data_IF_756088311534
#
_entry.id   IF_756088311534
#
_cell.length_a   1.000
_cell.length_b   1.000
_cell.length_c   1.000
_cell.angle_alpha   90.00
_cell.angle_beta   90.00
_cell.angle_gamma   90.00
#
_symmetry.space_group_name_H-M   'P 1'
#
loop_
_entity.id
_entity.type
_entity.pdbx_description
1 polymer ?
#
# COMPACT_ATOMS: atom_id res chain seq x y z
N UNK A 1 -11.78 -13.59 12.52
CA UNK A 1 -11.26 -12.78 13.29
C UNK A 1 -10.75 -11.80 11.80
N UNK A 2 -10.58 -10.53 11.86
CA UNK A 2 -9.93 -9.61 10.90
C UNK A 2 -9.14 -8.70 11.33
N UNK A 3 -8.15 -8.68 11.11
CA UNK A 3 -7.32 -6.63 10.99
C UNK A 3 -5.92 -6.61 10.64
N UNK A 4 -5.62 -5.88 10.92
CA UNK A 4 -4.00 -5.55 10.43
C UNK A 4 -3.19 -6.48 10.66
N UNK A 5 -2.08 -6.72 9.71
CA UNK A 5 -0.67 -7.69 10.36
C UNK A 5 -0.38 -7.54 11.63
N UNK A 6 -0.36 -6.28 11.76
CA UNK A 6 0.32 -6.45 13.35
C UNK A 6 -0.36 -6.67 14.57
N UNK A 7 -2.03 -6.42 14.70
CA UNK A 7 -3.00 -6.85 15.83
C UNK A 7 -2.95 -8.18 15.47
N UNK A 8 -3.14 -8.73 14.50
CA UNK A 8 -3.35 -10.14 14.14
C UNK A 8 -1.95 -11.14 14.37
N UNK A 9 -0.96 -10.63 14.17
CA UNK A 9 0.32 -11.27 14.43
C UNK A 9 0.90 -11.50 16.45
N UNK A 10 0.37 -9.95 16.99
CA UNK A 10 0.35 -9.67 18.22
C UNK A 10 -0.59 -10.75 18.87
N UNK A 11 -2.12 -10.81 19.04
CA UNK A 11 -2.93 -11.58 19.15
C UNK A 11 -2.76 -13.14 18.99
N UNK A 12 -1.29 -14.00 17.60
CA UNK A 12 -1.37 -14.98 17.67
C UNK A 12 0.08 -15.26 18.60
N UNK A 13 0.61 -14.19 18.96
CA UNK A 13 1.78 -14.47 19.78
C UNK A 13 1.31 -14.43 21.34
N UNK A 14 0.37 -14.05 21.67
CA UNK A 14 -0.29 -14.13 22.49
C UNK A 14 0.02 -15.08 23.41
N UNK A 15 0.79 -15.05 24.88
CA UNK A 15 0.81 -16.43 25.78
C UNK A 15 -0.61 -17.26 25.83
N UNK A 16 -2.00 -16.45 26.21
CA UNK A 16 -3.35 -16.77 26.43
C UNK A 16 -3.96 -17.13 25.58
N UNK A 17 -3.62 -16.81 24.27
CA UNK A 17 -4.28 -17.03 22.93
C UNK A 17 -4.00 -18.01 22.36
N UNK A 18 -3.07 -19.57 22.77
CA UNK A 18 -2.33 -20.45 21.69
C UNK A 18 -2.96 -21.03 21.48
N UNK A 19 -4.34 -20.81 20.35
CA UNK A 19 -5.26 -21.90 20.08
C UNK A 19 -5.08 -21.12 18.91
N UNK A 20 -5.11 -19.47 18.81
CA UNK A 20 -5.06 -18.77 17.26
C UNK A 20 -3.43 -19.25 16.61
N UNK A 21 -2.96 -19.37 17.30
CA UNK A 21 -0.89 -20.03 16.71
C UNK A 21 -1.53 -21.37 16.12
N UNK A 22 -2.54 -22.21 16.19
CA UNK A 22 -2.94 -23.18 15.49
C UNK A 22 -4.33 -22.89 14.08
N UNK A 23 -4.39 -21.62 14.43
CA UNK A 23 -5.64 -21.10 13.24
C UNK A 23 -5.60 -20.96 11.40
N UNK A 24 -6.19 -21.50 10.85
CA UNK A 24 -5.73 -21.05 9.19
C UNK A 24 -5.96 -20.12 8.94
N UNK A 25 -4.39 -19.16 8.61
CA UNK A 25 -4.34 -18.24 7.92
C UNK A 25 -4.88 -18.09 7.18
N UNK A 26 -5.61 -17.08 6.57
CA UNK A 26 -6.22 -16.96 4.95
C UNK A 26 -5.32 -15.00 4.66
N UNK A 27 -4.58 -14.86 3.84
CA UNK A 27 -4.04 -13.91 3.34
C UNK A 27 -4.67 -13.56 2.39
N UNK A 28 -5.55 -12.14 2.31
CA UNK A 28 -5.98 -11.76 0.91
C UNK A 28 -5.03 -10.70 0.10
N UNK A 29 -5.05 -11.10 -1.09
CA UNK A 29 -3.80 -11.01 -2.26
C UNK A 29 -4.46 -9.47 -2.38
N UNK A 30 -4.11 -8.76 -3.22
CA UNK A 30 -4.30 -7.75 -4.13
C UNK A 30 -5.56 -8.33 -5.29
N UNK A 31 -6.38 -7.29 -5.78
CA UNK A 31 -7.37 -7.16 -6.15
C UNK A 31 -6.63 -7.43 -7.78
N UNK A 32 -7.63 -8.58 -8.63
CA UNK A 32 -6.96 -8.22 -9.87
C UNK A 32 -7.48 -7.52 -10.76
N UNK A 33 -6.10 -6.84 -11.81
CA UNK A 33 -6.30 -5.39 -12.35
C UNK A 33 -7.61 -5.92 -13.74
N UNK A 34 -7.70 -7.03 -14.02
CA UNK A 34 -8.69 -7.44 -15.19
C UNK A 34 -9.76 -7.26 -14.36
N UNK A 35 -10.34 -7.78 -13.44
CA UNK A 35 -11.21 -7.72 -12.65
C UNK A 35 -12.08 -6.66 -11.88
N UNK A 36 -10.77 -5.26 -11.74
CA UNK A 36 -10.99 -3.78 -11.36
C UNK A 36 -11.30 -3.59 -12.98
N UNK A 37 -10.43 -3.36 -13.72
CA UNK A 37 -11.10 -2.69 -14.88
C UNK A 37 -12.70 -2.92 -15.48
N UNK A 38 -12.70 -4.29 -14.99
CA UNK A 38 -14.21 -4.26 -15.94
C UNK A 38 -15.50 -4.29 -15.11
N UNK A 39 -14.80 -4.28 -13.57
CA UNK A 39 -15.60 -4.00 -12.89
C UNK A 39 -15.95 -2.16 -12.76
N UNK A 40 -14.76 -0.85 -13.28
CA UNK A 40 -15.58 0.34 -13.49
C UNK A 40 -15.75 0.21 -14.47
N UNK A 41 -15.25 -0.37 -15.66
CA UNK A 41 -15.97 -0.15 -17.15
C UNK A 41 -17.93 -0.37 -16.99
N UNK A 42 -18.63 -1.55 -16.37
CA UNK A 42 -19.25 -1.40 -15.85
C UNK A 42 -20.55 -0.61 -15.19
N UNK A 43 -19.31 -0.61 -14.23
CA UNK A 43 -20.56 0.65 -12.83
C UNK A 43 -20.10 1.92 -13.08
N UNK A 44 -19.37 2.31 -13.67
CA UNK A 44 -18.87 3.88 -14.40
C UNK A 44 -19.59 3.82 -15.48
N UNK A 45 -19.69 3.02 -16.48
CA UNK A 45 -20.18 3.38 -18.00
C UNK A 45 -19.25 3.94 -18.68
N UNK A 46 -17.79 3.52 -18.27
CA UNK A 46 -16.51 4.08 -18.75
C UNK A 46 -16.47 3.30 -19.92
N UNK A 47 -15.08 3.74 -20.93
CA UNK A 47 -14.23 2.74 -21.98
C UNK A 47 -13.36 2.09 -21.11
N UNK A 48 -13.04 0.94 -21.59
CA UNK A 48 -12.21 -0.29 -21.22
C UNK A 48 -10.28 0.46 -20.60
N UNK A 49 -10.33 1.59 -21.86
CA UNK A 49 -9.20 2.31 -21.80
C UNK A 49 -8.78 3.38 -19.97
N UNK A 50 -10.39 3.82 -19.85
CA UNK A 50 -10.77 4.81 -18.93
C UNK A 50 -10.87 4.20 -18.07
N UNK A 51 -11.11 2.47 -18.01
CA UNK A 51 -11.04 1.77 -16.64
C UNK A 51 -9.97 1.31 -16.23
N UNK A 52 -9.26 1.00 -17.26
CA UNK A 52 -7.87 0.27 -16.96
C UNK A 52 -6.97 1.31 -16.36
N UNK A 53 -6.88 2.43 -16.93
CA UNK A 53 -6.21 3.42 -16.25
C UNK A 53 -6.57 3.77 -14.52
N UNK A 54 -7.68 3.60 -14.22
CA UNK A 54 -8.51 4.16 -12.82
C UNK A 54 -7.47 2.76 -12.12
N UNK A 55 -8.06 1.21 -12.69
CA UNK A 55 -7.85 -0.02 -12.38
C UNK A 55 -5.98 0.37 -11.54
N UNK A 56 -5.30 0.68 -13.04
CA UNK A 56 -3.70 0.75 -12.41
C UNK A 56 -3.12 1.47 -11.37
N UNK A 57 -4.40 2.54 -10.95
CA UNK A 57 -3.74 3.55 -9.93
C UNK A 57 -4.46 3.19 -8.40
N UNK A 58 -5.22 2.21 -8.33
CA UNK A 58 -5.39 1.50 -7.27
C UNK A 58 -4.43 0.17 -6.62
N UNK A 59 -3.60 0.10 -7.67
CA UNK A 59 -2.10 -1.15 -7.64
C UNK A 59 -2.95 -2.22 -6.89
N UNK A 60 -4.19 -2.58 -7.24
CA UNK A 60 -5.03 -3.55 -6.47
C UNK A 60 -5.19 -3.73 -5.36
N UNK A 61 -5.17 -2.58 -4.19
CA UNK A 61 -5.67 -2.21 -3.29
C UNK A 61 -7.27 -2.24 -2.61
N UNK A 62 -7.76 -2.77 -2.40
CA UNK A 62 -9.29 -2.79 -2.08
C UNK A 62 -10.23 -1.48 -2.15
N UNK A 63 -9.53 -0.85 -0.75
CA UNK A 63 -10.28 0.13 -0.41
C UNK A 63 -9.61 1.55 -1.42
N UNK A 64 -8.54 1.89 -1.92
CA UNK A 64 -8.31 2.36 -3.05
C UNK A 64 -9.19 2.36 -4.25
N UNK A 65 -9.45 1.33 -4.52
CA UNK A 65 -10.24 0.79 -5.52
C UNK A 65 -12.01 1.20 -5.33
N UNK A 66 -12.22 0.74 -3.67
CA UNK A 66 -14.08 1.72 -3.47
C UNK A 66 -13.65 3.15 -3.60
N UNK A 67 -12.42 3.84 -2.85
CA UNK A 67 -12.41 5.76 -3.37
C UNK A 67 -12.49 5.70 -4.14
N UNK A 68 -11.75 5.45 -5.31
CA UNK A 68 -11.52 5.99 -6.45
C UNK A 68 -12.55 5.63 -7.20
N UNK A 69 -13.11 4.65 -7.17
CA UNK A 69 -14.71 4.38 -8.03
C UNK A 69 -15.68 5.14 -7.49
N UNK A 70 -16.00 5.17 -6.16
CA UNK A 70 -17.02 6.31 -5.83
C UNK A 70 -16.64 7.84 -6.24
N UNK A 71 -15.30 8.49 -6.28
CA UNK A 71 -15.09 9.72 -6.77
C UNK A 71 -14.89 10.47 -7.61
N UNK A 72 -15.12 8.98 -8.86
CA UNK A 72 -15.06 9.25 -10.33
C UNK A 72 -17.24 8.94 -10.52
N UNK A 73 -17.60 8.08 -9.53
CA UNK A 73 -19.39 7.89 -9.79
C UNK A 73 -19.84 9.43 -9.55
N UNK A 74 -19.19 10.16 -8.34
CA UNK A 74 -19.91 11.54 -8.03
C UNK A 74 -19.56 12.75 -8.50
N UNK A 75 -18.26 12.06 -9.42
CA UNK A 75 -17.63 13.97 -10.29
C UNK A 75 -18.52 13.45 -12.02
N UNK A 76 -19.00 12.28 -12.28
CA UNK A 76 -19.36 11.19 -13.98
C UNK A 76 -18.42 11.86 -14.62
N UNK A 77 -17.09 11.91 -14.29
CA UNK A 77 -16.23 12.02 -15.21
C UNK A 77 -14.74 11.09 -15.13
N UNK A 78 -14.23 10.22 -15.64
CA UNK A 78 -12.85 9.09 -15.03
C UNK A 78 -11.61 9.96 -15.21
N UNK A 79 -11.78 11.21 -15.68
CA UNK A 79 -10.22 11.94 -16.22
C UNK A 79 -9.56 11.89 -14.43
N UNK A 80 -8.42 11.28 -14.46
CA UNK A 80 -7.68 11.26 -13.70
C UNK A 80 -6.65 13.01 -13.64
N UNK A 81 -7.37 14.12 -12.71
CA UNK A 81 -7.06 15.48 -12.77
C UNK A 81 -6.62 15.73 -11.37
N UNK A 82 -5.89 16.74 -10.99
CA UNK A 82 -5.41 16.91 -9.59
C UNK A 82 -6.21 17.41 -9.15
N UNK A 83 -7.60 17.84 -9.31
CA UNK A 83 -8.70 18.01 -7.81
C UNK A 83 -9.07 16.44 -7.19
N UNK A 84 -9.22 15.26 -8.50
CA UNK A 84 -9.30 14.09 -8.59
C UNK A 84 -8.66 13.33 -7.31
N UNK A 85 -7.31 13.55 -7.59
CA UNK A 85 -5.89 12.89 -6.90
C UNK A 85 -6.27 13.49 -5.47
N UNK A 86 -6.45 14.91 -5.37
CA UNK A 86 -6.16 15.29 -3.65
C UNK A 86 -7.67 15.07 -3.17
N UNK A 87 -8.60 14.95 -3.66
CA UNK A 87 -9.65 14.10 -2.76
C UNK A 87 -9.06 12.37 -2.75
N UNK A 88 -8.88 12.24 -3.41
CA UNK A 88 -8.19 10.48 -3.95
C UNK A 88 -7.04 10.63 -2.44
N UNK A 89 -5.99 11.14 -2.26
CA UNK A 89 -4.84 11.00 -1.57
C UNK A 89 -5.61 11.32 -0.04
N UNK A 90 -6.25 12.50 0.14
CA UNK A 90 -7.08 12.95 1.50
C UNK A 90 -7.96 10.66 2.30
N UNK A 91 -8.33 10.96 1.18
CA UNK A 91 -9.45 9.39 1.60
C UNK A 91 -7.97 8.41 1.72
N UNK A 92 -7.43 8.54 1.65
CA UNK A 92 -6.32 7.24 1.44
C UNK A 92 -5.49 7.92 2.69
N UNK A 93 -5.27 8.70 3.15
CA UNK A 93 -4.28 9.29 3.98
C UNK A 93 -5.00 9.39 5.82
N UNK A 94 -6.06 9.96 5.55
CA UNK A 94 -7.39 9.99 6.65
C UNK A 94 -7.59 8.95 7.12
N UNK A 95 -7.77 7.62 6.03
CA UNK A 95 -8.55 6.60 6.78
C UNK A 95 -7.55 5.34 6.93
N UNK A 96 -6.50 5.13 6.30
CA UNK A 96 -5.15 3.96 6.14
C UNK A 96 -3.99 4.52 6.59
N UNK A 97 -3.15 5.33 5.84
CA UNK A 97 -1.73 5.98 5.78
C UNK A 97 -1.20 6.63 7.13
N UNK A 98 -2.20 7.37 7.62
CA UNK A 98 -1.67 7.52 9.25
C UNK A 98 -1.65 7.01 10.52
N UNK A 99 -3.05 5.88 10.05
CA UNK A 99 -2.52 5.37 11.52
C UNK A 99 -1.82 4.58 11.65
N UNK A 100 -1.61 3.84 10.03
CA UNK A 100 -0.63 2.98 9.52
C UNK A 100 1.21 3.64 9.88
N UNK A 101 0.79 4.78 9.30
CA UNK A 101 2.01 5.24 9.66
C UNK A 101 2.45 5.36 11.31
N UNK A 102 1.91 5.54 11.64
CA UNK A 102 2.12 6.05 13.13
C UNK A 102 2.25 5.06 14.11
N UNK A 103 2.12 4.10 13.69
CA UNK A 103 2.74 2.24 14.29
C UNK A 103 3.65 1.86 13.74
N UNK A 104 4.46 2.24 13.18
CA UNK A 104 6.10 2.55 12.49
C UNK A 104 6.74 2.95 13.50
N UNK A 105 7.85 2.21 13.60
CA UNK A 105 8.93 2.29 14.12
C UNK A 105 10.01 3.79 13.26
N UNK A 106 10.98 4.18 14.58
CA UNK A 106 11.45 5.11 13.55
C UNK A 106 12.56 4.51 12.23
N UNK A 107 12.97 3.44 12.47
CA UNK A 107 13.68 2.74 11.42
C UNK A 107 12.79 2.26 10.44
N UNK A 108 11.81 1.87 10.35
CA UNK A 108 10.70 1.82 9.46
C UNK A 108 10.68 3.28 8.77
N UNK A 109 10.46 4.28 9.17
CA UNK A 109 10.19 5.19 8.98
C UNK A 109 11.18 5.81 8.09
N UNK A 110 12.32 5.47 8.64
CA UNK A 110 14.00 6.15 7.80
C UNK A 110 13.95 5.12 6.29
N UNK A 111 13.89 4.00 6.55
CA UNK A 111 13.51 2.87 5.21
C UNK A 111 12.73 3.90 4.38
N UNK A 112 11.25 4.37 4.81
CA UNK A 112 10.33 4.56 3.48
C UNK A 112 10.46 5.96 3.36
N UNK A 113 11.07 6.61 3.89
CA UNK A 113 11.90 8.29 3.67
C UNK A 113 13.00 7.87 2.14
N UNK A 114 13.54 7.02 2.19
CA UNK A 114 14.97 6.85 1.66
C UNK A 114 14.51 6.17 0.03
N UNK A 115 12.79 6.62 -0.35
CA UNK A 115 12.13 5.73 -1.44
C UNK A 115 12.19 7.30 -2.40
N UNK A 116 12.87 7.14 -3.38
CA UNK A 116 12.70 8.87 -4.43
C UNK A 116 11.79 8.85 -5.18
N UNK A 117 10.85 7.48 -5.49
CA UNK A 117 9.72 7.45 -5.92
C UNK A 117 9.19 6.28 -6.07
N UNK A 118 7.84 6.10 -6.34
CA UNK A 118 6.83 4.85 -6.64
C UNK A 118 7.38 3.73 -7.28
N UNK A 119 8.46 4.11 -7.95
CA UNK A 119 8.74 2.94 -9.10
C UNK A 119 9.74 2.26 -8.00
N UNK A 120 10.27 1.52 -8.80
CA UNK A 120 11.60 0.51 -8.56
C UNK A 120 12.70 0.97 -8.15
N UNK A 121 13.28 1.27 -6.80
CA UNK A 121 14.32 1.05 -6.43
C UNK A 121 15.43 0.51 -5.65
N UNK A 122 16.46 0.98 -5.85
CA UNK A 122 17.48 -0.29 -5.55
C UNK A 122 17.93 -0.42 -4.13
N UNK A 123 17.76 -2.09 -3.89
CA UNK A 123 18.07 -1.41 -2.01
C UNK A 123 19.77 -0.99 -1.87
N UNK A 124 20.81 -0.88 -2.99
CA UNK A 124 21.81 -0.45 -2.12
C UNK A 124 21.67 1.00 -2.02
N UNK A 125 21.17 1.74 -3.05
CA UNK A 125 20.22 3.28 -2.78
C UNK A 125 19.64 3.50 -1.53
N UNK A 126 18.37 3.12 -1.39
CA UNK A 126 18.02 3.04 0.07
C UNK A 126 18.79 2.38 0.71
N UNK A 127 19.87 2.01 1.08
CA UNK A 127 20.78 1.45 1.97
C UNK A 127 21.52 2.67 2.77
N UNK A 128 21.82 3.15 1.36
CA UNK A 128 22.92 4.25 1.47
C UNK A 128 22.14 5.84 2.14
N UNK A 129 21.13 6.14 1.23
CA UNK A 129 19.55 7.48 2.02
C UNK A 129 19.54 6.72 3.25
N UNK A 130 19.03 5.48 3.62
CA UNK A 130 18.60 5.63 5.08
C UNK A 130 19.48 5.67 6.01
N UNK A 131 21.47 5.63 5.91
CA UNK A 131 21.92 5.99 6.51
C UNK A 131 22.18 4.61 7.38
N UNK A 132 21.91 3.84 7.22
CA UNK A 132 21.56 2.23 8.11
C UNK A 132 22.29 1.22 7.64
N UNK A 133 22.84 0.71 8.89
CA UNK A 133 23.93 -0.88 8.69
C UNK A 133 23.32 -1.98 8.15
N UNK A 134 23.68 -2.42 7.11
CA UNK A 134 23.02 -3.47 6.35
C UNK A 134 22.51 -4.22 7.17
N UNK A 135 22.69 -5.24 7.96
CA UNK A 135 21.86 -5.73 9.42
C UNK A 135 20.72 -4.94 9.50
N UNK A 136 20.65 -4.08 9.87
CA UNK A 136 19.36 -3.52 10.62
C UNK A 136 18.64 -3.56 9.65
N UNK A 137 19.18 -2.87 8.53
CA UNK A 137 18.02 -2.27 6.98
C UNK A 137 17.00 -3.60 6.91
N UNK A 138 18.36 -4.87 6.81
CA UNK A 138 17.53 -6.15 6.52
C UNK A 138 16.25 -6.64 7.06
N UNK A 139 16.77 -6.39 8.77
CA UNK A 139 15.35 -6.86 8.85
C UNK A 139 14.19 -5.87 9.27
N UNK A 140 14.77 -4.19 9.37
CA UNK A 140 12.86 -3.74 8.72
C UNK A 140 12.96 -4.04 7.36
N UNK A 141 13.40 -3.78 6.62
CA UNK A 141 13.17 -4.50 4.93
C UNK A 141 12.09 -5.46 5.14
N UNK A 142 12.34 -6.84 5.88
CA UNK A 142 11.94 -7.68 5.91
C UNK A 142 10.29 -7.59 6.88
N UNK A 143 10.46 -6.83 8.06
CA UNK A 143 9.28 -6.31 8.88
C UNK A 143 8.54 -5.93 7.46
N UNK A 144 8.47 -4.74 6.98
CA UNK A 144 8.05 -3.31 6.14
C UNK A 144 7.16 -4.55 4.81
N UNK A 145 7.98 -5.74 4.36
CA UNK A 145 7.40 -6.41 3.32
C UNK A 145 6.20 -7.62 3.85
N UNK A 146 6.93 -7.63 4.96
CA UNK A 146 5.46 -8.73 6.06
C UNK A 146 4.06 -8.17 6.61
N UNK A 147 4.69 -6.40 6.49
CA UNK A 147 3.54 -5.61 6.16
C UNK A 147 2.74 -5.31 5.33
N UNK A 148 3.46 -6.10 3.96
CA UNK A 148 2.34 -5.44 2.93
C UNK A 148 2.59 -3.49 2.22
N UNK A 149 3.87 -3.31 3.02
CA UNK A 149 3.95 -1.37 2.96
C UNK A 149 4.85 -1.93 1.67
N UNK A 150 6.14 -2.48 1.67
CA UNK A 150 6.74 -2.74 0.21
C UNK A 150 6.84 -4.22 -0.18
N UNK A 151 7.50 -4.34 -1.73
CA UNK A 151 7.43 -5.89 -2.12
C UNK A 151 8.78 -5.81 -2.90
N UNK A 152 9.36 -6.54 -3.00
CA UNK A 152 10.82 -7.17 -3.83
C UNK A 152 10.45 -7.49 -4.95
N UNK A 153 10.05 -7.19 -6.06
CA UNK A 153 9.45 -7.81 -7.47
C UNK A 153 10.88 -8.49 -7.89
N UNK A 154 11.88 -8.03 -7.69
CA UNK A 154 13.54 -8.85 -7.98
C UNK A 154 14.32 -8.71 -7.43
N UNK A 155 15.32 -9.49 -6.91
CA UNK A 155 16.56 -9.25 -6.28
C UNK A 155 17.39 -7.94 -6.13
N UNK A 156 17.74 -7.67 -5.23
CA UNK A 156 18.04 -6.23 -4.95
C UNK A 156 17.66 -4.85 -5.30
N UNK A 157 15.83 -5.31 -5.63
CA UNK A 157 14.80 -4.41 -5.85
C UNK A 157 13.84 -4.07 -4.73
N UNK A 158 13.29 -2.79 -4.37
CA UNK A 158 12.20 -2.91 -4.32
C UNK A 158 11.47 -1.42 -4.48
N UNK A 159 9.62 -2.04 -3.97
CA UNK A 159 8.91 -0.78 -4.66
C UNK A 159 7.68 -0.83 -3.31
N UNK A 160 7.39 0.55 -3.39
CA UNK A 160 6.15 0.89 -2.29
C UNK A 160 4.72 0.32 -3.56
N UNK A 161 3.94 -0.65 -2.19
CA UNK A 161 2.92 -1.63 -2.54
C UNK A 161 1.57 -0.77 -2.25
N UNK A 162 1.64 0.04 -1.84
CA UNK A 162 0.20 0.91 -1.26
C UNK A 162 0.40 2.17 -2.37
N UNK A 163 -1.10 2.17 -3.12
CA UNK A 163 -1.36 3.09 -3.91
C UNK A 163 -1.13 4.87 -3.47
N UNK A 164 -0.11 5.87 -4.55
CA UNK A 164 0.13 6.82 -4.10
C UNK A 164 0.43 7.49 -2.57
N UNK A 165 1.28 6.31 -2.09
CA UNK A 165 1.91 5.97 -1.08
C UNK A 165 3.32 7.13 -1.04
N UNK A 166 3.97 6.96 -2.10
CA UNK A 166 4.99 8.15 -2.06
C UNK A 166 5.07 9.25 -1.87
N UNK A 167 3.58 9.70 -2.27
CA UNK A 167 3.00 11.19 -2.41
C UNK A 167 2.74 11.28 -0.69
N UNK A 168 2.29 10.58 -0.14
CA UNK A 168 1.79 10.63 1.61
C UNK A 168 3.30 10.92 1.93
N UNK A 169 4.27 10.16 1.69
CA UNK A 169 5.36 10.21 2.46
C UNK A 169 6.46 11.48 2.09
N UNK A 170 6.14 12.28 0.91
CA UNK A 170 6.81 13.53 1.10
C UNK A 170 6.20 14.47 1.44
N UNK A 171 5.08 14.51 2.08
CA UNK A 171 4.30 15.68 2.67
C UNK A 171 5.10 15.06 4.39
N UNK A 172 5.47 13.78 5.22
CA UNK A 172 6.29 13.90 6.08
C UNK A 172 7.26 13.81 6.00
N UNK A 173 7.85 14.86 5.52
CA UNK A 173 9.13 15.12 5.47
C UNK A 173 9.63 16.84 6.50
#
# INVERSE_FOLDING_TARGET
>A
MTGLYQNIYELQNDKDLTFLYRAPKISLEPLNLAAITNSYQELLNITKEEAFLLAKETKGYAYAYQVLGHLVFEKHNPKLDDKLYAKYDQYLEEYVYEKMYSELSSNDKKILKAFTSDDINSVDNLLLKSKMKKNVFSVYRDRLIKRGIIESPEYGKLLLKLPRFYEFLERQI
#
